data_IF_444124189927
#
_entry.id   IF_444124189927
#
_cell.length_a   1.000
_cell.length_b   1.000
_cell.length_c   1.000
_cell.angle_alpha   90.00
_cell.angle_beta   90.00
_cell.angle_gamma   90.00
#
_symmetry.space_group_name_H-M   'P 1'
#
loop_
_entity.id
_entity.type
_entity.pdbx_description
1 polymer ?
#
# COMPACT_ATOMS: atom_id res chain seq x y z
N UNK A 1 -12.89 3.88 23.81
CA UNK A 1 -11.92 2.80 23.41
C UNK A 1 -10.99 3.37 22.54
N UNK A 2 -9.90 3.54 22.71
CA UNK A 2 -9.56 4.03 21.76
C UNK A 2 -8.14 2.82 21.77
N UNK A 3 -8.32 2.30 20.26
CA UNK A 3 -7.21 1.05 19.79
C UNK A 3 -6.28 1.78 19.57
N UNK A 4 -4.94 0.94 20.46
CA UNK A 4 -3.60 1.61 20.29
C UNK A 4 -3.25 0.75 19.11
N UNK A 5 -2.64 2.14 18.82
CA UNK A 5 -1.94 2.15 17.30
C UNK A 5 -0.70 1.40 18.06
N UNK A 6 -0.51 0.28 17.59
CA UNK A 6 0.25 -1.37 17.72
C UNK A 6 1.83 -0.74 17.23
N UNK A 7 2.36 0.12 18.38
CA UNK A 7 3.73 0.25 17.98
C UNK A 7 4.49 -0.48 17.49
N UNK A 8 4.82 -1.67 17.36
CA UNK A 8 5.43 -3.13 17.22
C UNK A 8 5.54 -3.41 15.17
N UNK A 9 4.88 -2.85 14.80
CA UNK A 9 4.69 -3.27 13.35
C UNK A 9 5.97 -2.95 12.70
N UNK A 10 6.85 -3.36 11.98
CA UNK A 10 8.19 -3.41 11.21
C UNK A 10 7.68 -2.51 9.96
N UNK A 11 8.55 -1.97 9.24
CA UNK A 11 8.23 -1.16 7.95
C UNK A 11 7.64 -2.04 6.90
N UNK A 12 8.51 -3.18 7.45
CA UNK A 12 7.91 -4.71 6.24
C UNK A 12 6.58 -4.85 6.09
N UNK A 13 6.15 -4.62 7.38
CA UNK A 13 4.49 -5.11 7.60
C UNK A 13 3.62 -4.54 7.04
N UNK A 14 4.17 -2.93 7.26
CA UNK A 14 3.30 -1.77 6.49
C UNK A 14 3.40 -1.49 5.15
N UNK A 15 4.60 -2.29 4.80
CA UNK A 15 4.53 -2.15 2.85
C UNK A 15 3.94 -3.58 2.43
N UNK A 16 4.09 -4.62 3.37
CA UNK A 16 3.10 -5.61 2.88
C UNK A 16 1.90 -6.05 3.32
N UNK A 17 1.24 -5.50 3.89
CA UNK A 17 -0.06 -5.54 4.38
C UNK A 17 -1.52 -4.08 3.63
N UNK A 18 -2.15 -4.96 2.64
CA UNK A 18 -2.73 -3.89 2.02
C UNK A 18 -3.76 -3.39 3.09
N UNK A 19 -3.99 -1.84 2.55
CA UNK A 19 -5.30 -1.24 3.59
C UNK A 19 -6.53 -1.84 3.16
N UNK A 20 -7.73 -1.91 4.44
CA UNK A 20 -8.94 -1.69 4.05
C UNK A 20 -9.39 -0.20 3.09
N UNK A 21 -10.42 -0.69 2.03
CA UNK A 21 -10.79 -0.24 0.54
C UNK A 21 -9.75 0.09 0.10
N UNK A 22 -8.54 -0.53 0.31
CA UNK A 22 -7.08 -0.24 -1.13
C UNK A 22 -7.46 -0.78 -1.96
N UNK A 23 -7.63 -0.67 -3.04
CA UNK A 23 -7.46 -1.34 -4.56
C UNK A 23 -5.84 -1.66 -4.74
N UNK A 24 -5.71 -3.07 -5.34
CA UNK A 24 -4.60 -3.91 -5.92
C UNK A 24 -3.60 -2.46 -6.68
N UNK A 25 -4.28 -1.71 -7.70
CA UNK A 25 -3.38 -0.30 -8.17
C UNK A 25 -2.74 0.67 -6.98
N UNK A 26 -4.02 0.84 -5.88
CA UNK A 26 -2.85 1.86 -4.64
C UNK A 26 -2.13 1.22 -4.29
N UNK A 27 -2.47 -0.04 -3.85
CA UNK A 27 -1.52 -0.95 -2.81
C UNK A 27 -0.16 -1.01 -2.77
N UNK A 28 -0.02 -1.56 -4.63
CA UNK A 28 1.07 -1.76 -5.50
C UNK A 28 1.79 -0.43 -5.40
N UNK A 29 1.32 0.71 -6.06
CA UNK A 29 1.62 1.87 -6.25
C UNK A 29 2.36 2.76 -5.19
N UNK A 30 1.52 2.50 -3.73
CA UNK A 30 2.23 2.93 -2.54
C UNK A 30 3.45 1.89 -2.36
N UNK A 31 3.30 0.48 -2.53
CA UNK A 31 4.74 -0.42 -1.65
C UNK A 31 5.17 -0.83 -3.22
N UNK A 32 5.86 -0.19 -4.63
CA UNK A 32 6.92 -0.64 -5.52
C UNK A 32 7.69 -0.87 -5.28
N UNK A 33 8.69 -0.14 -4.52
CA UNK A 33 9.83 -0.18 -4.29
C UNK A 33 10.22 -1.12 -3.15
N UNK A 34 9.93 -1.70 -2.52
CA UNK A 34 9.46 -2.87 -1.90
C UNK A 34 9.55 -3.87 -2.36
N UNK A 35 8.07 -4.20 -3.34
CA UNK A 35 7.99 -5.17 -4.15
C UNK A 35 9.31 -5.57 -5.42
N UNK A 36 9.72 -4.54 -5.70
CA UNK A 36 11.00 -4.42 -6.84
C UNK A 36 12.05 -4.99 -6.20
N UNK A 37 12.58 -4.54 -4.91
CA UNK A 37 13.40 -4.57 -3.95
C UNK A 37 13.38 -6.06 -3.46
N UNK A 38 12.54 -6.63 -3.25
CA UNK A 38 12.18 -8.09 -2.65
C UNK A 38 12.73 -9.09 -4.11
N UNK A 39 11.56 -8.66 -5.37
CA UNK A 39 11.54 -9.33 -6.55
C UNK A 39 13.57 -9.69 -7.02
N UNK A 40 14.12 -8.61 -7.01
CA UNK A 40 15.88 -8.27 -6.66
C UNK A 40 16.16 -9.54 -5.75
N UNK A 41 15.48 -9.60 -4.53
CA UNK A 41 16.70 -10.32 -3.64
C UNK A 41 16.12 -11.62 -3.24
N UNK A 42 14.88 -12.25 -4.61
CA UNK A 42 14.36 -13.30 -4.45
C UNK A 42 15.23 -14.21 -4.88
N UNK A 43 16.38 -13.74 -5.45
CA UNK A 43 17.20 -14.69 -6.50
C UNK A 43 16.76 -15.45 -7.90
N UNK A 44 15.26 -15.73 -7.96
CA UNK A 44 14.67 -16.44 -8.50
C UNK A 44 15.03 -16.17 -10.09
N UNK A 45 15.54 -14.88 -10.02
CA UNK A 45 15.83 -14.36 -11.60
C UNK A 45 16.60 -12.81 -11.50
N UNK A 46 17.59 -12.90 -12.49
CA UNK A 46 18.24 -11.80 -13.05
C UNK A 46 17.80 -11.43 -13.52
N UNK A 47 16.61 -10.84 -13.89
CA UNK A 47 15.54 -9.71 -14.24
C UNK A 47 15.68 -8.53 -13.81
N UNK A 48 15.82 -7.50 -14.89
CA UNK A 48 16.17 -6.08 -15.02
C UNK A 48 14.72 -5.25 -15.13
N UNK A 49 15.03 -3.86 -14.80
CA UNK A 49 14.29 -2.88 -15.86
C UNK A 49 12.73 -3.39 -15.29
N UNK A 50 12.18 -3.80 -16.76
CA UNK A 50 10.63 -3.92 -16.99
C UNK A 50 10.46 -4.89 -16.37
N UNK A 51 10.78 -6.42 -16.74
CA UNK A 51 10.80 -7.52 -16.57
C UNK A 51 10.55 -7.65 -14.24
N UNK A 52 11.66 -6.91 -13.98
CA UNK A 52 11.73 -7.09 -12.21
C UNK A 52 10.66 -6.13 -11.89
N UNK A 53 9.99 -4.93 -12.70
CA UNK A 53 9.17 -4.46 -12.02
C UNK A 53 7.50 -5.28 -12.35
N UNK A 54 7.84 -6.20 -12.56
CA UNK A 54 6.32 -6.93 -13.37
C UNK A 54 7.14 -8.38 -12.13
N UNK A 55 7.81 -8.48 -11.96
CA UNK A 55 7.96 -9.64 -11.29
C UNK A 55 7.46 -9.29 -9.75
N UNK A 56 7.97 -7.92 -9.07
CA UNK A 56 6.95 -7.49 -8.59
C UNK A 56 5.92 -7.03 -8.10
N UNK A 57 5.20 -6.34 -9.38
CA UNK A 57 3.61 -6.39 -9.31
C UNK A 57 3.44 -8.00 -8.77
N UNK A 58 3.56 -9.23 -9.56
CA UNK A 58 2.95 -10.19 -9.83
C UNK A 58 3.46 -11.17 -8.18
N UNK A 59 4.36 -10.37 -6.69
CA UNK A 59 4.12 -10.86 -6.11
C UNK A 59 3.52 -9.69 -5.01
N UNK A 60 3.28 -8.93 -5.28
CA UNK A 60 2.02 -7.65 -4.93
C UNK A 60 1.00 -7.90 -5.24
N UNK A 61 0.44 -8.91 -5.61
CA UNK A 61 -0.85 -9.34 -6.50
C UNK A 61 -1.38 -10.75 -5.87
N UNK A 62 -0.21 -11.44 -5.46
CA UNK A 62 -0.29 -12.44 -5.00
C UNK A 62 -0.68 -12.53 -3.67
N UNK A 63 0.18 -11.35 -2.85
CA UNK A 63 0.14 -10.66 -1.21
C UNK A 63 -1.51 -10.08 -1.44
N UNK A 64 -1.70 -9.54 -2.03
CA UNK A 64 -3.34 -8.60 -1.97
C UNK A 64 -4.49 -9.51 -2.18
N UNK A 65 -4.35 -10.82 -3.07
CA UNK A 65 -5.68 -11.48 -3.10
C UNK A 65 -5.54 -12.60 -2.20
N UNK A 66 -4.16 -12.82 -1.17
CA UNK A 66 -4.29 -13.30 0.14
C UNK A 66 -4.87 -12.80 1.01
N UNK A 67 -5.18 -11.56 1.13
CA UNK A 67 -5.75 -11.01 2.29
C UNK A 67 -7.30 -10.51 1.94
N UNK A 68 -7.21 -10.55 0.68
CA UNK A 68 -8.82 -10.03 -0.75
C UNK A 68 -9.83 -10.52 0.60
N UNK A 69 -10.00 -11.96 1.37
CA UNK A 69 -10.94 -12.09 2.39
C UNK A 69 -11.28 -11.41 3.49
N UNK A 70 -9.91 -11.18 4.21
CA UNK A 70 -9.92 -10.54 5.23
C UNK A 70 -9.92 -9.04 5.08
N UNK A 71 -10.23 -8.32 3.70
CA UNK A 71 -10.26 -7.14 3.81
C UNK A 71 -12.18 -7.00 3.32
N UNK A 72 -12.28 -7.77 2.52
CA UNK A 72 -14.02 -8.03 2.63
C UNK A 72 -14.66 -7.91 3.64
N UNK A 73 -14.53 -9.19 4.58
CA UNK A 73 -15.01 -8.81 5.59
C UNK A 73 -14.69 -7.91 6.97
N UNK A 74 -13.25 -7.20 6.50
CA UNK A 74 -13.42 -5.75 7.35
C UNK A 74 -14.24 -4.73 7.21
N UNK A 75 -13.95 -4.35 5.45
CA UNK A 75 -14.99 -3.41 4.65
C UNK A 75 -17.01 -3.61 4.98
N UNK A 76 -17.32 -5.01 5.68
CA UNK A 76 -18.75 -5.73 5.54
C UNK A 76 -18.75 -5.24 7.09
N UNK A 77 -18.11 -5.36 7.96
CA UNK A 77 -18.00 -4.65 9.40
C UNK A 77 -18.14 -3.56 9.97
N UNK A 78 -16.99 -2.77 9.38
CA UNK A 78 -17.47 -1.06 9.37
C UNK A 78 -18.79 -0.61 8.17
N UNK A 79 -19.22 -1.44 7.71
CA UNK A 79 -20.50 -1.04 6.91
C UNK A 79 -21.77 -1.39 7.71
N UNK A 80 -21.70 -2.15 8.56
CA UNK A 80 -22.17 -2.50 9.55
C UNK A 80 -22.60 -1.38 10.71
N UNK A 81 -21.23 -1.17 10.72
CA UNK A 81 -21.02 -0.11 12.01
C UNK A 81 -21.58 1.60 11.48
N UNK A 82 -21.58 1.72 10.59
CA UNK A 82 -22.42 2.86 9.88
C UNK A 82 -20.74 3.96 9.90
N UNK A 83 -19.74 3.16 9.57
CA UNK A 83 -18.51 3.46 9.28
C UNK A 83 -18.51 3.99 7.66
N UNK A 84 -19.13 5.18 7.44
CA UNK A 84 -19.30 5.51 5.73
C UNK A 84 -17.94 5.02 4.87
N UNK A 85 -17.62 4.44 3.90
CA UNK A 85 -16.44 4.52 3.26
C UNK A 85 -15.63 5.01 2.52
N UNK A 86 -16.52 6.15 2.51
CA UNK A 86 -15.70 7.76 2.50
C UNK A 86 -14.66 7.89 3.31
N UNK A 87 -14.82 7.85 4.74
CA UNK A 87 -13.88 7.74 6.11
C UNK A 87 -12.53 7.15 5.75
N UNK A 88 -13.28 6.28 5.61
CA UNK A 88 -11.90 4.89 5.65
C UNK A 88 -10.74 5.13 4.67
N UNK A 89 -11.26 5.21 3.52
CA UNK A 89 -10.48 5.63 2.01
C UNK A 89 -9.02 6.98 2.90
N UNK A 90 -9.82 8.13 3.44
CA UNK A 90 -9.06 8.74 3.65
C UNK A 90 -8.06 8.79 4.92
N UNK A 91 -8.37 8.05 5.43
CA UNK A 91 -7.45 7.18 6.60
C UNK A 91 -6.36 6.09 6.08
N UNK A 92 -6.71 5.56 5.28
CA UNK A 92 -5.74 4.47 4.34
C UNK A 92 -5.00 5.46 3.59
N UNK A 93 -4.88 6.41 3.08
CA UNK A 93 -3.79 7.58 2.44
C UNK A 93 -2.54 7.82 3.44
N UNK A 94 -1.44 7.19 3.45
CA UNK A 94 -0.36 7.78 4.44
C UNK A 94 0.32 9.10 3.74
N UNK A 95 -0.69 9.82 4.06
CA UNK A 95 -0.30 11.52 3.40
C UNK A 95 -1.54 12.45 4.10
N UNK A 96 -2.29 12.08 4.43
CA UNK A 96 -4.04 13.14 4.97
C UNK A 96 -3.23 13.86 6.39
N UNK A 97 -2.29 14.50 6.33
CA UNK A 97 -1.89 15.50 7.17
C UNK A 97 -1.96 16.83 6.64
N UNK A 98 -2.74 17.55 6.54
CA UNK A 98 -3.29 18.75 6.44
C UNK A 98 -1.75 19.87 6.71
N UNK A 99 -0.85 19.91 6.36
CA UNK A 99 0.39 20.65 6.12
C UNK A 99 0.92 21.15 5.21
N UNK A 100 0.14 22.58 4.76
CA UNK A 100 0.95 23.06 3.53
C UNK A 100 2.57 23.30 3.38
N UNK A 101 2.66 22.79 2.54
CA UNK A 101 4.06 23.47 1.35
C UNK A 101 4.21 23.89 0.09
N UNK A 102 4.25 25.32 -0.18
CA UNK A 102 4.08 25.74 -1.14
C UNK A 102 5.15 25.31 -2.21
N UNK A 103 5.24 24.51 -3.68
CA UNK A 103 6.35 25.07 -4.66
C UNK A 103 7.46 24.08 -4.35
N UNK A 104 7.65 23.06 -4.87
CA UNK A 104 8.84 22.78 -5.74
C UNK A 104 8.61 22.52 -7.37
N UNK A 105 8.76 23.99 -8.03
CA UNK A 105 9.12 24.72 -9.20
C UNK A 105 9.61 23.66 -10.32
N UNK A 106 9.45 23.12 -11.27
CA UNK A 106 9.76 22.19 -12.21
C UNK A 106 10.93 23.38 -13.05
N UNK A 107 12.40 22.65 -13.03
CA UNK A 107 13.36 23.21 -13.51
C UNK A 107 13.64 21.99 -14.44
N UNK A 108 12.75 22.00 -15.61
CA UNK A 108 13.58 21.90 -16.85
C UNK A 108 14.26 23.00 -16.86
N UNK A 109 15.03 23.18 -17.01
CA UNK A 109 16.65 24.02 -17.83
C UNK A 109 17.33 23.46 -18.17
N UNK A 110 18.37 23.34 -19.29
CA UNK A 110 18.46 24.12 -20.49
C UNK A 110 19.81 23.41 -20.73
#
# INVERSE_FOLDING_TARGET
MGVAKDSARTEEDVLSTPLPGETLRTFYDRTKEYWAQKAHSSGQSQNRGKELRRDGFSMAELKYDEYKPILEEIEKIQAEAGLDAAETRNAARPGGIAGGGPGVDSRNRR
#
